data_IF_792523331112
#
_entry.id   IF_792523331112
#
_cell.length_a   1.000
_cell.length_b   1.000
_cell.length_c   1.000
_cell.angle_alpha   90.00
_cell.angle_beta   90.00
_cell.angle_gamma   90.00
#
_symmetry.space_group_name_H-M   'P 1'
#
loop_
_entity.id
_entity.type
_entity.pdbx_description
1 polymer ?
#
# COMPACT_ATOMS: atom_id res chain seq x y z
N UNK A 1 -4.66 28.27 10.98
CA UNK A 1 -4.09 27.06 10.73
C UNK A 1 -3.68 26.23 11.62
N UNK A 2 -3.92 24.98 11.48
CA UNK A 2 -3.78 23.88 12.52
C UNK A 2 -1.96 23.56 12.44
N UNK A 3 -1.40 23.78 13.62
CA UNK A 3 0.37 23.84 13.99
C UNK A 3 -0.19 22.06 13.54
N UNK A 4 1.34 22.22 12.70
CA UNK A 4 1.69 20.78 12.39
C UNK A 4 3.30 21.01 12.37
N UNK A 5 3.29 19.72 13.73
CA UNK A 5 4.41 19.18 14.19
C UNK A 5 5.28 18.85 13.29
N UNK A 6 6.98 19.11 13.55
CA UNK A 6 7.89 18.67 12.73
C UNK A 6 7.87 17.22 12.47
N UNK A 7 7.84 16.92 11.38
CA UNK A 7 7.89 15.14 11.36
C UNK A 7 8.80 14.24 12.27
N UNK A 8 8.92 13.53 12.92
CA UNK A 8 9.64 12.88 13.69
C UNK A 8 10.53 12.24 13.23
N UNK A 9 12.03 12.57 13.76
CA UNK A 9 13.00 11.54 13.30
C UNK A 9 13.10 9.81 13.15
N UNK A 10 11.66 9.65 13.76
CA UNK A 10 11.69 8.02 13.58
C UNK A 10 10.86 7.00 12.44
N UNK A 11 11.30 8.49 11.48
CA UNK A 11 11.09 7.90 10.27
C UNK A 11 12.32 6.90 9.43
N UNK A 12 13.70 7.27 10.21
CA UNK A 12 14.48 6.77 9.58
C UNK A 12 15.32 5.26 10.36
N UNK A 13 14.56 5.00 11.53
CA UNK A 13 14.50 3.74 11.64
C UNK A 13 13.29 2.64 11.12
N UNK A 14 14.40 1.82 11.14
CA UNK A 14 13.44 0.55 10.57
C UNK A 14 12.18 -0.07 11.29
N UNK A 15 10.84 -0.05 10.44
CA UNK A 15 10.00 -0.53 11.04
C UNK A 15 9.99 -1.71 10.97
N UNK A 16 10.46 -2.81 11.79
CA UNK A 16 10.44 -4.22 11.67
C UNK A 16 9.04 -4.65 11.69
N UNK A 17 7.81 -4.01 12.31
CA UNK A 17 7.24 -5.15 13.23
C UNK A 17 5.52 -5.02 13.39
N UNK A 18 5.25 -4.00 12.31
CA UNK A 18 3.55 -3.32 11.91
C UNK A 18 2.74 -4.50 11.42
N UNK A 19 3.27 -5.20 10.74
CA UNK A 19 2.51 -6.34 10.02
C UNK A 19 2.21 -7.32 10.93
N UNK A 20 3.21 -8.01 11.46
CA UNK A 20 2.95 -8.78 12.70
C UNK A 20 1.89 -8.32 14.03
N UNK A 21 2.34 -7.07 14.40
CA UNK A 21 1.53 -6.44 15.23
C UNK A 21 -0.01 -6.13 14.79
N UNK A 22 -0.63 -5.71 13.85
CA UNK A 22 -1.85 -5.85 13.28
C UNK A 22 -1.81 -6.97 12.41
N UNK A 23 -1.60 -8.22 12.74
CA UNK A 23 -2.09 -9.28 12.36
C UNK A 23 -2.71 -10.23 13.59
N UNK A 24 -1.38 -9.55 14.81
CA UNK A 24 -2.08 -10.17 16.08
C UNK A 24 -3.49 -9.54 16.52
N UNK A 25 -3.51 -8.25 16.81
CA UNK A 25 -4.50 -7.40 17.20
C UNK A 25 -6.04 -7.98 15.86
N UNK A 26 -5.52 -8.09 14.71
CA UNK A 26 -6.84 -8.42 14.48
C UNK A 26 -6.90 -9.47 14.11
N UNK A 27 -6.53 -10.89 14.76
CA UNK A 27 -6.39 -11.83 15.13
C UNK A 27 -7.55 -12.15 16.68
N UNK A 28 -6.79 -11.67 17.46
CA UNK A 28 -7.50 -10.93 18.85
C UNK A 28 -9.05 -10.67 18.30
N UNK A 29 -8.83 -9.99 17.66
CA UNK A 29 -10.18 -9.11 17.61
C UNK A 29 -11.53 -10.14 16.77
N UNK A 30 -10.23 -11.32 16.15
CA UNK A 30 -11.78 -12.08 15.00
C UNK A 30 -11.76 -13.25 16.22
N UNK A 31 -11.03 -13.61 17.14
CA UNK A 31 -11.59 -14.71 18.05
C UNK A 31 -12.31 -13.96 18.91
N UNK A 32 -12.41 -12.98 19.42
CA UNK A 32 -13.99 -12.22 20.41
C UNK A 32 -14.76 -12.19 19.61
N UNK A 33 -14.91 -11.76 18.04
CA UNK A 33 -15.94 -11.98 17.12
C UNK A 33 -16.62 -12.87 16.91
N UNK A 34 -16.14 -14.33 16.29
CA UNK A 34 -15.69 -15.15 15.90
C UNK A 34 -15.30 -16.45 16.31
N UNK A 35 -15.26 -16.52 17.61
CA UNK A 35 -14.09 -17.65 18.30
C UNK A 35 -14.73 -18.88 17.99
N UNK A 36 -16.02 -19.47 17.10
CA UNK A 36 -15.29 -20.58 16.20
C UNK A 36 -14.15 -20.85 15.13
N UNK A 37 -14.11 -19.29 14.49
CA UNK A 37 -13.41 -18.98 13.03
C UNK A 37 -12.08 -18.99 13.52
N UNK A 38 -11.39 -19.02 14.79
CA UNK A 38 -9.90 -19.23 15.46
C UNK A 38 -9.62 -20.78 15.96
N UNK A 39 -9.07 -21.68 15.52
CA UNK A 39 -8.82 -23.16 15.69
C UNK A 39 -7.40 -22.58 16.39
N UNK A 40 -7.23 -22.68 17.78
CA UNK A 40 -5.24 -23.68 17.95
C UNK A 40 -4.30 -21.86 17.28
N UNK A 41 -5.63 -21.23 17.01
CA UNK A 41 -4.33 -19.45 16.85
C UNK A 41 -4.29 -19.59 15.61
N UNK A 42 -4.73 -20.28 14.69
CA UNK A 42 -5.03 -20.46 13.03
C UNK A 42 -6.55 -20.00 12.48
N UNK A 43 -6.53 -19.06 11.77
CA UNK A 43 -7.90 -18.38 11.47
C UNK A 43 -8.41 -19.77 10.42
N UNK A 44 -9.77 -20.23 10.69
CA UNK A 44 -10.48 -21.23 9.77
C UNK A 44 -11.40 -19.92 8.85
N UNK A 45 -11.07 -20.20 7.86
CA UNK A 45 -11.98 -19.51 6.76
C UNK A 45 -13.42 -19.90 6.87
N UNK A 46 -13.43 -21.50 6.52
CA UNK A 46 -14.66 -22.40 6.26
C UNK A 46 -15.65 -21.81 7.66
N UNK A 47 -14.71 -21.99 8.67
CA UNK A 47 -15.51 -21.76 9.69
C UNK A 47 -16.75 -20.13 10.32
N UNK A 48 -15.25 -19.22 9.58
CA UNK A 48 -16.00 -18.02 9.61
C UNK A 48 -17.01 -17.38 8.67
N UNK A 49 -16.67 -18.42 7.28
CA UNK A 49 -17.69 -18.07 6.17
C UNK A 49 -18.58 -18.97 6.74
N UNK A 50 -19.15 -19.66 7.52
CA UNK A 50 -20.80 -20.36 8.07
C UNK A 50 -21.01 -19.42 8.79
N UNK A 51 -20.10 -19.03 9.95
CA UNK A 51 -20.54 -17.80 11.21
C UNK A 51 -21.36 -16.70 10.14
N UNK A 52 -20.88 -16.39 9.12
CA UNK A 52 -21.81 -15.00 8.16
C UNK A 52 -23.33 -15.93 7.81
N UNK A 53 -23.63 -17.23 7.80
CA UNK A 53 -24.55 -18.11 7.35
C UNK A 53 -24.09 -18.73 5.72
N UNK A 54 -24.69 -19.93 5.36
CA UNK A 54 -24.05 -20.20 3.95
C UNK A 54 -24.76 -18.97 3.02
N UNK A 55 -24.61 -17.92 3.04
CA UNK A 55 -25.46 -17.00 1.85
C UNK A 55 -23.98 -16.36 1.37
N UNK A 56 -22.46 -16.92 1.59
CA UNK A 56 -22.03 -16.60 0.67
C UNK A 56 -22.25 -17.05 -0.58
N UNK A 57 -23.55 -17.78 -0.61
CA UNK A 57 -24.05 -17.38 -2.08
C UNK A 57 -23.86 -15.77 -2.88
N UNK A 58 -22.73 -15.47 -2.43
CA UNK A 58 -22.31 -14.69 -3.70
C UNK A 58 -22.40 -15.95 -4.93
N UNK A 59 -23.38 -15.61 -6.11
CA UNK A 59 -23.42 -16.16 -7.41
C UNK A 59 -22.06 -15.39 -8.01
N UNK A 60 -21.02 -16.19 -7.73
CA UNK A 60 -20.13 -15.60 -8.15
C UNK A 60 -19.94 -15.02 -9.52
N UNK A 61 -20.87 -15.73 -10.91
CA UNK A 61 -21.09 -14.76 -11.69
C UNK A 61 -22.05 -13.18 -11.76
N UNK A 62 -22.33 -12.67 -10.64
CA UNK A 62 -23.12 -11.44 -10.79
C UNK A 62 -21.58 -10.38 -10.10
N UNK A 63 -20.13 -10.48 -9.44
CA UNK A 63 -19.18 -9.67 -9.41
C UNK A 63 -18.84 -9.03 -10.34
N UNK A 64 -19.10 -7.99 -10.66
CA UNK A 64 -18.52 -7.01 -11.30
C UNK A 64 -17.35 -6.59 -11.55
N UNK A 65 -15.88 -7.62 -11.92
CA UNK A 65 -14.17 -7.56 -11.79
C UNK A 65 -14.45 -6.87 -13.01
N UNK A 66 -12.97 -5.50 -12.74
CA UNK A 66 -12.26 -5.64 -14.15
C UNK A 66 -10.99 -6.57 -14.06
N UNK A 67 -10.77 -6.99 -14.92
CA UNK A 67 -9.96 -8.41 -15.38
C UNK A 67 -8.78 -7.96 -16.24
N UNK A 68 -7.73 -7.79 -16.00
CA UNK A 68 -6.40 -7.11 -17.35
C UNK A 68 -5.34 -8.17 -16.96
N UNK A 69 -4.69 -8.81 -18.03
CA UNK A 69 -3.17 -8.98 -18.23
C UNK A 69 -2.50 -8.37 -17.29
N UNK A 70 -1.74 -9.17 -16.20
CA UNK A 70 -0.91 -9.13 -15.37
C UNK A 70 -1.29 -8.51 -13.69
N UNK A 71 -3.02 -8.65 -14.04
CA UNK A 71 -3.47 -7.82 -12.55
C UNK A 71 -2.90 -8.73 -10.96
N UNK A 72 -3.13 -9.95 -11.16
CA UNK A 72 -2.81 -10.83 -10.00
C UNK A 72 -1.15 -10.31 -9.80
N UNK A 73 -0.34 -10.24 -10.46
CA UNK A 73 1.24 -9.82 -10.36
C UNK A 73 1.47 -8.49 -10.35
N UNK A 74 0.35 -7.68 -10.49
CA UNK A 74 0.58 -6.00 -10.13
C UNK A 74 -0.24 -5.81 -8.32
N UNK A 75 -0.97 -6.86 -8.15
CA UNK A 75 -1.66 -6.72 -7.02
C UNK A 75 -0.50 -7.62 -5.83
N UNK A 76 0.40 -8.54 -6.24
CA UNK A 76 1.37 -9.39 -5.60
C UNK A 76 2.37 -8.45 -5.35
N UNK A 77 3.20 -7.18 -6.30
CA UNK A 77 4.14 -6.68 -6.98
C UNK A 77 3.57 -5.70 -5.39
N UNK A 78 2.58 -5.07 -5.47
CA UNK A 78 2.15 -3.61 -4.62
C UNK A 78 2.22 -4.28 -3.13
N UNK A 79 1.72 -5.50 -2.94
CA UNK A 79 2.16 -5.99 -1.39
C UNK A 79 3.66 -6.37 -1.00
N UNK A 80 4.48 -7.19 -2.03
CA UNK A 80 5.66 -6.94 -1.70
C UNK A 80 6.84 -6.32 -0.65
N UNK A 81 6.97 -6.41 0.45
CA UNK A 81 7.68 -5.71 1.82
C UNK A 81 8.64 -5.29 0.95
N UNK A 82 9.49 -4.38 1.33
CA UNK A 82 10.80 -3.51 0.73
C UNK A 82 11.69 -4.11 1.53
N UNK A 83 12.74 -4.80 1.09
CA UNK A 83 13.77 -5.59 1.40
C UNK A 83 14.74 -4.80 1.12
N UNK A 84 16.03 -4.58 2.49
CA UNK A 84 17.08 -3.82 1.90
C UNK A 84 17.32 -2.50 1.59
N UNK A 85 16.34 -1.84 1.60
CA UNK A 85 16.60 -0.37 0.65
C UNK A 85 15.72 0.65 2.47
N UNK A 86 16.59 1.63 2.26
CA UNK A 86 16.28 2.56 3.29
C UNK A 86 16.28 3.88 2.70
N UNK A 87 15.69 5.16 3.64
CA UNK A 87 15.88 6.39 2.76
C UNK A 87 17.34 6.97 3.22
N UNK A 88 18.30 7.90 2.51
CA UNK A 88 19.41 8.36 2.91
C UNK A 88 18.83 9.67 3.17
N UNK A 89 19.35 10.08 3.88
CA UNK A 89 19.09 11.79 4.23
C UNK A 89 20.19 12.68 3.74
N UNK A 90 20.12 13.70 2.64
CA UNK A 90 21.41 14.39 2.13
C UNK A 90 21.45 15.94 2.39
N UNK A 91 22.12 16.05 3.69
CA UNK A 91 22.03 17.81 3.57
C UNK A 91 22.42 19.12 2.42
N UNK A 92 23.08 18.29 1.78
CA UNK A 92 23.30 18.97 0.58
C UNK A 92 22.67 19.73 -0.09
N UNK A 93 22.08 18.57 -0.90
CA UNK A 93 20.81 18.82 -1.22
C UNK A 93 19.30 19.78 -0.98
N UNK A 94 19.40 19.67 0.21
CA UNK A 94 18.23 20.21 1.09
C UNK A 94 18.13 21.51 1.35
N UNK A 95 17.12 22.15 0.85
CA UNK A 95 16.90 23.51 0.78
C UNK A 95 16.12 23.71 2.61
N UNK A 96 16.89 24.72 3.07
CA UNK A 96 16.31 25.33 4.16
C UNK A 96 15.91 24.04 5.54
N UNK A 97 17.01 22.93 5.72
CA UNK A 97 16.68 21.64 6.25
C UNK A 97 16.47 21.95 7.59
N UNK A 98 16.83 22.86 8.29
CA UNK A 98 16.50 23.42 9.84
C UNK A 98 14.67 24.11 10.09
N UNK A 99 14.69 24.34 8.84
CA UNK A 99 13.09 25.10 8.82
C UNK A 99 11.83 24.48 8.12
N UNK A 100 12.45 24.01 6.91
CA UNK A 100 11.60 22.97 5.67
C UNK A 100 10.78 21.62 6.85
N UNK A 101 9.44 22.38 6.25
CA UNK A 101 8.25 20.60 6.45
C UNK A 101 8.41 20.27 5.45
N UNK A 102 8.63 20.12 4.22
CA UNK A 102 8.65 19.89 2.77
C UNK A 102 9.63 19.03 2.77
N UNK A 103 9.13 17.09 2.08
CA UNK A 103 10.30 16.18 1.72
C UNK A 103 10.43 15.88 0.25
N UNK A 104 11.37 15.71 0.05
CA UNK A 104 11.67 15.62 -1.61
C UNK A 104 12.67 14.45 -1.58
N UNK A 105 12.14 13.38 -2.42
CA UNK A 105 12.43 11.83 -2.26
C UNK A 105 12.76 11.70 -3.54
N UNK A 106 13.92 11.52 -4.24
CA UNK A 106 14.41 10.46 -5.39
C UNK A 106 14.50 8.80 -5.42
N UNK A 107 13.82 8.57 -6.36
CA UNK A 107 13.65 6.93 -6.12
C UNK A 107 12.52 6.64 -7.19
N UNK A 108 12.74 5.20 -7.40
CA UNK A 108 11.33 4.83 -8.17
C UNK A 108 10.20 4.77 -6.88
N UNK A 109 8.95 5.17 -7.53
CA UNK A 109 7.81 5.77 -7.08
C UNK A 109 6.86 4.90 -5.98
N UNK A 110 6.55 3.82 -6.64
CA UNK A 110 6.10 2.36 -5.99
C UNK A 110 7.31 1.49 -4.54
N UNK A 111 8.52 2.05 -4.79
CA UNK A 111 9.18 1.42 -3.57
C UNK A 111 9.36 2.66 -2.36
N UNK A 112 9.44 4.00 -2.56
CA UNK A 112 8.86 5.06 -1.80
C UNK A 112 7.56 4.99 -1.08
N UNK A 113 6.27 5.23 -1.79
CA UNK A 113 5.58 4.50 -1.41
C UNK A 113 5.57 3.67 -0.32
N UNK A 114 5.99 2.41 -0.54
CA UNK A 114 6.13 1.55 0.59
C UNK A 114 6.93 1.58 1.76
N UNK A 115 8.19 2.66 1.77
CA UNK A 115 8.75 2.93 2.91
C UNK A 115 7.84 3.85 3.60
N UNK A 116 7.44 5.03 2.54
CA UNK A 116 6.58 5.96 3.54
C UNK A 116 5.37 5.16 4.39
N UNK A 117 4.61 3.97 3.58
CA UNK A 117 3.21 3.61 3.69
C UNK A 117 2.96 3.88 5.64
N UNK A 118 3.74 3.01 6.35
CA UNK A 118 3.78 3.08 7.59
C UNK A 118 4.10 4.15 8.52
N UNK A 119 4.58 5.19 8.45
CA UNK A 119 5.15 6.39 8.77
C UNK A 119 3.99 7.75 8.27
N UNK A 120 3.49 7.37 7.14
CA UNK A 120 2.19 8.44 6.48
C UNK A 120 0.57 7.52 6.46
N UNK A 121 0.83 6.96 7.24
CA UNK A 121 -0.47 5.60 7.11
C UNK A 121 -2.05 6.62 7.29
N UNK A 122 -2.70 6.92 6.74
CA UNK A 122 -3.84 7.96 7.78
C UNK A 122 -3.28 9.58 7.51
N UNK A 123 -2.17 9.71 7.06
CA UNK A 123 -1.44 11.34 7.43
C UNK A 123 -1.92 11.97 6.21
N UNK A 124 -1.88 11.72 5.14
CA UNK A 124 -2.09 12.72 3.90
C UNK A 124 -3.85 12.52 3.66
N UNK A 125 -3.90 14.22 3.55
CA UNK A 125 -5.06 14.89 3.24
C UNK A 125 -5.32 15.20 1.58
N UNK A 126 -4.60 14.57 0.66
CA UNK A 126 -4.94 14.87 -0.42
C UNK A 126 -3.32 14.64 -1.23
N UNK A 127 -3.39 13.83 -2.71
CA UNK A 127 -2.93 13.16 -3.05
C UNK A 127 -2.99 13.66 -5.09
N UNK A 128 -1.75 14.54 -5.44
CA UNK A 128 -1.96 14.77 -6.81
C UNK A 128 -0.58 14.06 -7.93
N UNK A 129 -1.44 13.03 -8.53
CA UNK A 129 -0.32 12.91 -9.66
C UNK A 129 -0.70 12.84 -11.22
N UNK A 130 0.61 13.23 -11.60
CA UNK A 130 0.45 13.79 -13.48
C UNK A 130 1.60 12.32 -13.93
N UNK A 131 0.20 11.48 -14.76
CA UNK A 131 0.80 10.21 -15.04
C UNK A 131 1.07 10.34 -16.42
N UNK A 132 2.45 10.96 -17.21
CA UNK A 132 2.61 11.15 -18.89
C UNK A 132 2.43 9.59 -19.54
N UNK A 133 1.75 9.63 -20.30
CA UNK A 133 1.34 8.47 -21.17
C UNK A 133 1.98 8.85 -22.28
N UNK A 134 3.39 7.66 -22.61
CA UNK A 134 4.00 7.82 -23.81
C UNK A 134 3.17 7.32 -24.59
N UNK A 135 1.21 7.86 -25.54
CA UNK A 135 1.25 7.24 -26.69
C UNK A 135 2.31 7.81 -27.60
N UNK A 136 2.99 7.04 -28.09
CA UNK A 136 3.56 7.00 -30.00
C UNK A 136 2.71 6.98 -30.93
N UNK A 137 1.63 7.99 -31.73
CA UNK A 137 0.85 7.41 -32.67
C UNK A 137 1.59 7.37 -33.72
N UNK A 138 2.60 6.82 -34.34
CA UNK A 138 3.72 6.68 -35.59
C UNK A 138 2.68 5.24 -36.35
N UNK A 139 1.37 5.61 -36.81
CA UNK A 139 1.05 4.94 -38.20
C UNK A 139 0.33 5.74 -39.00
N UNK A 140 0.87 6.93 -39.65
CA UNK A 140 0.99 6.98 -40.85
C UNK A 140 1.82 6.57 -41.92
N UNK A 141 1.79 5.50 -41.99
CA UNK A 141 2.53 5.33 -43.06
C UNK A 141 2.24 5.42 -44.27
N UNK A 142 3.50 5.57 -44.91
CA UNK A 142 3.94 6.50 -46.51
C UNK A 142 3.11 5.54 -47.68
N UNK A 143 1.81 6.13 -47.92
CA UNK A 143 1.19 5.44 -48.85
C UNK A 143 1.71 6.90 -49.93
N UNK A 144 2.74 6.54 -50.75
CA UNK A 144 2.78 6.23 -51.79
C UNK A 144 1.68 5.81 -52.78
N UNK A 145 1.31 6.78 -53.21
CA UNK A 145 0.99 7.01 -54.92
C UNK A 145 1.04 7.81 -55.00
#
# INVERSE_FOLDING_TARGET
>A
MSNFEKVPVGILNKVENNKQIFIAEFKDKLQELFPSAVKDGVVDFEALLNEFGKYAETDEKEKYNMTWVGKKEAIKTANEDIIGKTLKYIPEDSKNPETTQNLYIEGDNLEVLKLLRNSYYGKIKMIYIVIYSSINIYSLSTLNE
#
